data_IF_864168915279
#
_entry.id   IF_864168915279
#
_cell.length_a   1.000
_cell.length_b   1.000
_cell.length_c   1.000
_cell.angle_alpha   90.00
_cell.angle_beta   90.00
_cell.angle_gamma   90.00
#
_symmetry.space_group_name_H-M   'P 1'
#
loop_
_entity.id
_entity.type
_entity.pdbx_description
1 polymer ?
#
# COMPACT_ATOMS: atom_id res chain seq x y z
N UNK A 1 1.74 -21.63 33.14
CA UNK A 1 1.95 -20.29 32.83
C UNK A 1 1.89 -20.24 30.94
N UNK A 2 0.95 -18.48 30.81
CA UNK A 2 0.98 -18.58 29.10
C UNK A 2 1.58 -18.84 28.17
N UNK A 3 0.60 -19.54 27.25
CA UNK A 3 1.25 -19.51 25.96
C UNK A 3 1.25 -18.13 25.26
N UNK A 4 2.47 -18.48 24.71
CA UNK A 4 2.75 -16.87 23.79
C UNK A 4 1.84 -17.23 22.89
N UNK A 5 0.88 -16.39 22.12
CA UNK A 5 0.12 -16.33 21.20
C UNK A 5 1.56 -15.89 20.16
N UNK A 6 1.92 -16.90 19.40
CA UNK A 6 2.39 -16.73 17.85
C UNK A 6 1.84 -16.41 17.19
N UNK A 7 2.26 -14.91 17.06
CA UNK A 7 1.39 -13.61 15.81
C UNK A 7 1.91 -14.49 14.87
N UNK A 8 1.27 -15.51 14.12
CA UNK A 8 1.22 -16.04 12.82
C UNK A 8 1.14 -14.88 12.28
N UNK A 9 2.77 -14.41 11.24
CA UNK A 9 2.35 -13.59 10.23
C UNK A 9 1.64 -13.96 9.58
N UNK A 10 0.88 -13.82 9.36
CA UNK A 10 -0.30 -14.21 8.03
C UNK A 10 0.68 -13.74 7.23
N UNK A 11 0.78 -14.48 6.00
CA UNK A 11 1.88 -14.73 4.83
C UNK A 11 1.26 -13.46 3.94
N UNK A 12 2.57 -12.34 3.77
CA UNK A 12 2.41 -11.16 3.02
C UNK A 12 1.47 -11.14 2.00
N UNK A 13 0.06 -10.56 1.79
CA UNK A 13 -0.65 -10.52 1.08
C UNK A 13 0.32 -10.34 -0.52
N UNK A 14 0.29 -11.85 -1.21
CA UNK A 14 0.84 -11.82 -2.16
C UNK A 14 0.40 -11.11 -3.19
N UNK A 15 0.50 -9.55 -3.27
CA UNK A 15 0.04 -8.81 -5.08
C UNK A 15 0.39 -9.44 -6.00
N UNK A 16 -0.32 -9.77 -7.12
CA UNK A 16 -0.48 -9.94 -8.66
C UNK A 16 0.73 -9.14 -9.30
N UNK A 17 1.52 -9.24 -10.34
CA UNK A 17 1.90 -8.48 -11.11
C UNK A 17 1.40 -8.98 -12.28
N UNK A 18 0.71 -7.35 -13.30
CA UNK A 18 0.82 -7.41 -14.57
C UNK A 18 1.36 -7.87 -15.71
N UNK A 19 1.61 -8.09 -16.84
CA UNK A 19 2.79 -8.44 -17.75
C UNK A 19 3.60 -7.35 -17.61
N UNK A 20 3.11 -6.30 -17.09
CA UNK A 20 4.32 -5.19 -17.43
C UNK A 20 5.29 -5.24 -15.24
N UNK A 21 4.74 -5.82 -14.72
CA UNK A 21 5.70 -5.88 -13.65
C UNK A 21 5.10 -5.16 -12.63
N UNK A 22 3.66 -4.56 -12.34
CA UNK A 22 3.20 -3.35 -11.96
C UNK A 22 2.57 -4.08 -11.23
N UNK A 23 1.79 -4.02 -9.82
CA UNK A 23 1.28 -4.45 -8.88
C UNK A 23 0.19 -4.06 -9.22
N UNK A 24 -0.72 -5.25 -9.06
CA UNK A 24 -2.46 -5.68 -8.60
C UNK A 24 -2.84 -5.89 -8.12
N UNK A 25 -4.01 -4.90 -8.09
CA UNK A 25 -4.99 -4.62 -6.53
C UNK A 25 -6.05 -5.69 -6.42
N UNK A 26 -6.63 -6.62 -5.70
CA UNK A 26 -6.94 -7.61 -5.73
C UNK A 26 -8.77 -6.70 -5.62
N UNK A 27 -9.86 -7.55 -5.64
CA UNK A 27 -10.77 -6.94 -5.98
C UNK A 27 -11.19 -6.63 -4.33
N UNK A 28 -11.48 -5.49 -3.79
CA UNK A 28 -12.01 -5.25 -2.92
C UNK A 28 -13.45 -4.77 -2.14
N UNK A 29 -14.43 -5.40 -3.16
CA UNK A 29 -15.77 -5.38 -2.74
C UNK A 29 -16.30 -5.89 -1.81
N UNK A 30 -15.68 -7.35 -1.48
CA UNK A 30 -16.10 -8.32 -0.12
C UNK A 30 -15.42 -8.16 0.56
N UNK A 31 -14.07 -7.06 0.90
CA UNK A 31 -13.62 -7.73 1.95
C UNK A 31 -13.22 -6.50 3.33
N UNK A 32 -13.75 -7.04 4.17
CA UNK A 32 -13.18 -6.21 5.56
C UNK A 32 -12.07 -5.34 5.57
N UNK A 33 -12.09 -3.68 6.50
CA UNK A 33 -11.38 -3.06 6.56
C UNK A 33 -10.25 -3.97 6.91
N UNK A 34 -9.77 -4.73 7.78
CA UNK A 34 -8.32 -5.20 8.06
C UNK A 34 -7.68 -5.92 7.19
N UNK A 35 -8.42 -6.37 6.17
CA UNK A 35 -7.77 -7.03 4.70
C UNK A 35 -7.84 -6.07 3.64
N UNK A 36 -8.81 -4.86 3.56
CA UNK A 36 -8.69 -4.02 2.73
C UNK A 36 -7.04 -3.25 3.61
N UNK A 37 -6.99 -3.03 4.56
CA UNK A 37 -5.41 -2.48 4.98
C UNK A 37 -4.17 -3.08 5.14
N UNK A 38 -4.71 -4.67 5.27
CA UNK A 38 -3.41 -5.59 4.79
C UNK A 38 -3.29 -5.64 3.32
N UNK A 39 -3.82 -5.06 2.27
CA UNK A 39 -3.47 -4.95 0.61
C UNK A 39 -2.82 -3.58 0.60
N UNK A 40 -3.60 -2.24 1.28
CA UNK A 40 -2.87 -1.21 1.32
C UNK A 40 -1.03 -1.31 2.26
N UNK A 41 -1.35 -2.08 2.53
CA UNK A 41 0.17 -2.33 3.75
C UNK A 41 1.34 -3.10 2.24
N UNK A 42 0.57 -4.22 1.85
CA UNK A 42 1.16 -5.34 0.86
C UNK A 42 1.75 -4.25 -0.39
N UNK A 43 0.88 -3.11 -0.30
CA UNK A 43 1.29 -2.70 -1.88
C UNK A 43 2.15 -1.98 -1.51
N UNK A 44 2.21 -0.55 -0.44
CA UNK A 44 3.21 0.42 -0.38
C UNK A 44 4.45 -0.42 0.24
N UNK A 45 4.52 -1.29 0.70
CA UNK A 45 5.90 -2.12 1.28
C UNK A 45 6.59 -3.05 -0.49
N UNK A 46 5.73 -3.25 -0.91
CA UNK A 46 6.23 -4.06 -2.14
C UNK A 46 7.35 -3.10 -3.33
N UNK A 47 5.90 -1.49 -3.53
CA UNK A 47 6.72 -0.60 -4.34
C UNK A 47 7.91 -0.51 -3.51
N UNK A 48 8.10 0.24 -2.18
CA UNK A 48 8.96 0.56 -1.10
C UNK A 48 10.45 -0.08 -2.10
N UNK A 49 9.98 -2.03 -1.98
CA UNK A 49 10.89 -2.44 -1.92
C UNK A 49 11.64 -2.71 -3.48
N UNK A 50 11.21 -2.73 -4.34
CA UNK A 50 10.97 -1.74 -5.73
C UNK A 50 12.05 -1.23 -5.77
N UNK A 51 11.72 -0.14 -5.12
CA UNK A 51 11.99 1.57 -5.31
C UNK A 51 13.74 1.15 -4.39
N UNK A 52 13.71 0.70 -3.24
CA UNK A 52 15.09 0.66 -2.67
C UNK A 52 15.88 -0.68 -3.00
N UNK A 53 15.22 -1.19 -4.22
CA UNK A 53 16.19 -2.12 -4.68
C UNK A 53 16.66 -3.40 -3.59
N UNK A 54 15.55 -3.11 -2.38
CA UNK A 54 15.96 -4.09 -0.73
C UNK A 54 14.56 -5.01 -0.83
N UNK A 55 14.57 -6.14 -1.17
CA UNK A 55 13.52 -6.89 -0.49
C UNK A 55 13.67 -7.22 1.01
N UNK A 56 14.11 -6.77 1.65
CA UNK A 56 14.28 -6.56 3.12
C UNK A 56 13.82 -5.16 3.81
N UNK A 57 13.50 -4.43 2.79
CA UNK A 57 13.37 -2.80 3.14
C UNK A 57 12.05 -2.65 3.88
N UNK A 58 11.92 -1.92 4.90
CA UNK A 58 10.61 -1.67 5.51
C UNK A 58 10.27 0.23 5.01
N UNK A 59 8.90 0.10 5.22
CA UNK A 59 8.87 1.54 4.65
C UNK A 59 8.87 2.63 5.96
N UNK A 60 9.90 3.41 5.74
CA UNK A 60 9.92 4.34 6.63
C UNK A 60 8.37 5.62 7.23
N UNK A 61 7.44 4.56 7.74
CA UNK A 61 6.30 5.67 7.84
C UNK A 61 6.18 6.48 8.63
N UNK A 62 6.80 6.76 9.70
CA UNK A 62 7.26 8.25 10.38
C UNK A 62 8.04 9.35 9.40
N UNK A 63 9.14 9.04 8.66
CA UNK A 63 9.48 10.02 7.84
C UNK A 63 8.41 10.45 6.85
N UNK A 64 7.93 9.36 6.12
CA UNK A 64 6.83 9.54 5.00
C UNK A 64 5.90 10.55 5.79
N UNK A 65 4.67 10.37 6.98
CA UNK A 65 3.89 11.44 7.38
C UNK A 65 4.78 12.20 7.59
N UNK A 66 6.07 12.62 7.94
CA UNK A 66 6.70 14.36 8.17
C UNK A 66 6.68 15.08 7.09
N UNK A 67 7.37 14.09 6.14
CA UNK A 67 7.71 14.84 4.76
C UNK A 67 7.49 13.90 3.72
N UNK A 68 5.58 13.72 3.55
CA UNK A 68 4.96 13.02 2.13
C UNK A 68 4.99 13.09 0.98
N UNK A 69 5.19 14.79 0.50
CA UNK A 69 5.72 15.28 -0.60
C UNK A 69 6.83 15.04 -1.41
N UNK A 70 8.23 14.74 -0.29
CA UNK A 70 9.53 14.37 -0.59
C UNK A 70 9.58 12.60 -0.85
N UNK A 71 8.65 11.78 -0.66
CA UNK A 71 8.79 10.61 -0.61
C UNK A 71 7.54 10.20 -1.82
N UNK A 72 6.27 10.74 -2.07
CA UNK A 72 5.78 9.97 -3.22
C UNK A 72 4.91 11.31 -3.50
N UNK A 73 4.68 11.86 -4.96
CA UNK A 73 3.95 12.87 -5.35
C UNK A 73 2.84 12.81 -5.37
N UNK A 74 2.39 13.78 -5.20
CA UNK A 74 0.49 14.09 -4.99
C UNK A 74 -0.50 13.45 -6.21
N UNK A 75 0.06 12.84 -7.39
CA UNK A 75 -0.67 12.55 -8.52
C UNK A 75 -0.73 10.98 -8.11
N UNK A 76 -0.10 10.46 -6.82
CA UNK A 76 -0.21 9.01 -6.68
C UNK A 76 -1.27 8.88 -5.39
N UNK A 77 -1.88 10.08 -4.29
CA UNK A 77 -2.40 9.56 -3.51
C UNK A 77 -4.08 11.02 -3.70
N UNK A 78 -4.86 10.45 -3.45
CA UNK A 78 -6.28 11.37 -3.21
C UNK A 78 -5.92 12.95 -2.54
N UNK A 79 -6.66 13.58 -3.31
CA UNK A 79 -6.35 15.30 -2.60
C UNK A 79 -6.51 15.47 -1.06
N UNK A 80 -7.47 14.76 -0.75
CA UNK A 80 -7.97 14.63 0.52
C UNK A 80 -7.57 13.51 1.81
N UNK A 81 -6.41 12.70 1.36
CA UNK A 81 -5.98 11.64 2.10
C UNK A 81 -4.48 12.07 2.20
N UNK A 82 -4.47 11.52 3.02
CA UNK A 82 -2.65 11.33 3.96
C UNK A 82 -2.59 10.25 3.22
N UNK A 83 -0.95 9.44 3.30
CA UNK A 83 -0.55 8.17 3.71
C UNK A 83 -0.19 8.47 5.19
N UNK A 84 -0.68 7.24 5.48
CA UNK A 84 -0.23 6.67 6.98
C UNK A 84 -0.30 5.58 7.34
N UNK A 85 0.74 5.51 8.72
CA UNK A 85 0.59 3.86 8.56
C UNK A 85 -0.33 2.82 8.51
N UNK A 86 -0.69 1.53 7.37
CA UNK A 86 -1.89 1.02 7.59
C UNK A 86 -2.87 0.92 8.31
N UNK A 87 -2.18 0.19 9.68
CA UNK A 87 -2.69 -0.50 10.76
C UNK A 87 -3.67 0.91 11.78
N UNK A 88 -3.36 2.42 11.18
CA UNK A 88 -3.82 3.58 11.69
C UNK A 88 -4.92 3.96 10.31
N UNK A 89 -4.81 3.76 9.42
CA UNK A 89 -6.14 3.93 8.30
C UNK A 89 -7.43 3.49 8.67
N UNK A 90 -8.44 4.89 8.58
CA UNK A 90 -9.83 4.47 8.93
C UNK A 90 -10.65 4.17 7.29
N UNK A 91 -12.18 3.45 7.43
CA UNK A 91 -12.12 2.94 6.67
C UNK A 91 -12.35 4.09 5.58
N UNK A 92 -13.03 5.10 5.62
CA UNK A 92 -12.88 6.41 4.62
C UNK A 92 -11.47 6.30 3.78
N UNK A 93 -10.49 6.35 4.85
CA UNK A 93 -9.16 6.84 4.38
C UNK A 93 -8.45 5.33 3.48
N UNK A 94 -9.02 4.40 3.94
CA UNK A 94 -8.73 2.79 3.32
C UNK A 94 -9.42 2.73 1.48
N UNK A 95 -10.46 3.50 1.93
CA UNK A 95 -11.20 2.72 0.58
C UNK A 95 -11.06 3.90 -0.19
N UNK A 96 -10.69 5.07 0.04
CA UNK A 96 -10.10 6.27 -0.83
C UNK A 96 -8.95 6.28 -1.48
N UNK A 97 -7.78 5.49 -0.97
CA UNK A 97 -6.93 5.16 -1.13
C UNK A 97 -6.95 3.94 -2.23
N UNK A 98 -7.67 2.65 -1.97
CA UNK A 98 -7.87 1.57 -3.13
C UNK A 98 -8.64 1.76 -4.14
N UNK A 99 -9.44 2.58 -4.04
CA UNK A 99 -10.55 3.30 -5.27
C UNK A 99 -9.98 4.01 -6.00
N UNK A 100 -8.94 4.74 -5.49
CA UNK A 100 -7.94 5.77 -6.22
C UNK A 100 -6.98 4.94 -7.07
N UNK A 101 -6.37 4.23 -6.52
CA UNK A 101 -5.29 3.10 -7.16
C UNK A 101 -5.96 2.39 -8.10
N UNK A 102 -6.74 1.54 -8.24
CA UNK A 102 -7.93 1.27 -9.09
C UNK A 102 -7.94 1.71 -10.06
N UNK A 103 -8.80 2.89 -9.87
CA UNK A 103 -9.17 3.84 -10.95
C UNK A 103 -7.60 4.22 -11.75
N UNK A 104 -6.35 4.41 -10.92
CA UNK A 104 -5.57 4.76 -12.19
C UNK A 104 -5.11 3.51 -12.45
N UNK A 105 -4.78 1.91 -12.31
CA UNK A 105 -5.36 0.93 -13.08
C UNK A 105 -5.74 0.72 -13.88
N UNK A 106 -7.21 1.12 -14.06
CA UNK A 106 -8.01 1.13 -15.25
C UNK A 106 -7.81 2.51 -16.20
N UNK A 107 -6.89 3.27 -16.07
CA UNK A 107 -6.93 4.23 -16.61
C UNK A 107 -5.69 3.94 -17.73
N UNK A 108 -4.86 2.86 -17.30
CA UNK A 108 -3.86 2.35 -18.02
C UNK A 108 -2.74 3.28 -18.30
N UNK A 109 -2.63 4.38 -17.68
CA UNK A 109 -1.40 5.51 -18.16
C UNK A 109 -0.23 5.51 -17.24
N UNK A 110 0.61 4.68 -17.00
CA UNK A 110 1.47 4.17 -16.35
C UNK A 110 1.98 3.86 -14.85
N UNK A 111 2.41 4.11 -14.19
CA UNK A 111 2.48 3.23 -12.83
C UNK A 111 1.45 3.62 -11.95
N UNK A 112 0.77 3.05 -11.62
CA UNK A 112 -0.22 3.03 -10.46
C UNK A 112 0.13 3.76 -9.08
N UNK A 113 1.70 3.86 -8.36
CA UNK A 113 1.93 4.48 -7.66
C UNK A 113 3.75 4.49 -7.46
N UNK A 114 4.57 4.93 -7.38
CA UNK A 114 5.96 4.69 -6.87
C UNK A 114 6.31 5.88 -5.89
N UNK A 115 7.50 5.23 -5.17
CA UNK A 115 8.07 6.26 -4.58
C UNK A 115 8.70 6.95 -5.16
N UNK A 116 9.53 8.34 -4.58
CA UNK A 116 10.57 9.16 -5.18
C UNK A 116 12.22 8.35 -4.89
N UNK A 117 12.85 8.09 -5.56
CA UNK A 117 14.18 7.62 -5.54
C UNK A 117 15.10 8.67 -4.51
#
# INVERSE_FOLDING_TARGET
MKGGRKRIRKPALELETDGDGMLLLPDITEMKLEEKKAIVRAFLTLHYRICSRSDKAVVPWSTIIQSQDDFVARKYVPADVDLKEPSKLQNWDTMALLNFWHAQQEKGKGPTFLFKA
#
